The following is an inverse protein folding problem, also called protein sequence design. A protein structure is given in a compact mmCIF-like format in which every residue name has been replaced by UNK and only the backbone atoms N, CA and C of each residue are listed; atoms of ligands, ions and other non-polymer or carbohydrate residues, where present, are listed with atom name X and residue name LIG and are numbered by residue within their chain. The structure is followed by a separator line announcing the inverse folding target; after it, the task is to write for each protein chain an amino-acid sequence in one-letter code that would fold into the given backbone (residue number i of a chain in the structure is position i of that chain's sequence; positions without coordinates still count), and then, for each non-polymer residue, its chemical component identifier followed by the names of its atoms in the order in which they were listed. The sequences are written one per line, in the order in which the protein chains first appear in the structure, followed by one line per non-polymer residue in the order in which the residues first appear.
data_IF_247021222009
#
_entry.id   IF_247021222009
#
_cell.length_a   1.000
_cell.length_b   1.000
_cell.length_c   1.000
_cell.angle_alpha   90.00
_cell.angle_beta   90.00
_cell.angle_gamma   90.00
#
_symmetry.space_group_name_H-M   'P 1'
#
loop_
_entity.id
_entity.type
_entity.pdbx_description
1 polymer ?
#
# COMPACT_ATOMS: atom_id res chain seq x y z
N UNK A 1 2.00 -30.15 -4.46
CA UNK A 1 2.38 -29.29 -3.49
C UNK A 1 1.64 -28.03 -3.70
N UNK A 2 0.40 -27.63 -2.87
CA UNK A 2 -0.26 -26.56 -2.87
C UNK A 2 1.09 -25.10 -3.51
N UNK A 3 0.26 -24.32 -4.19
CA UNK A 3 0.98 -23.78 -4.70
C UNK A 3 1.48 -22.04 -4.29
N UNK A 4 2.68 -21.52 -3.60
CA UNK A 4 3.09 -20.89 -2.86
C UNK A 4 2.84 -19.75 -3.62
N UNK A 5 2.56 -18.62 -3.25
CA UNK A 5 1.92 -17.16 -3.42
C UNK A 5 2.85 -16.06 -2.78
N UNK A 6 4.08 -15.22 -3.91
CA UNK A 6 4.88 -14.19 -3.42
C UNK A 6 4.27 -13.15 -3.63
N UNK A 7 4.66 -12.61 -2.16
CA UNK A 7 3.94 -11.09 -1.90
C UNK A 7 5.05 -10.04 -1.86
N UNK A 8 5.39 -9.16 -1.81
CA UNK A 8 6.46 -8.31 -1.98
C UNK A 8 5.74 -6.98 -1.49
N UNK A 9 5.84 -6.16 -0.40
CA UNK A 9 5.29 -5.65 0.36
C UNK A 9 6.09 -4.39 0.76
N UNK A 10 6.13 -3.12 -0.16
CA UNK A 10 6.98 -1.84 0.22
C UNK A 10 6.43 -1.28 1.56
N UNK A 11 7.45 -0.65 2.57
CA UNK A 11 7.27 0.02 3.57
C UNK A 11 6.39 -0.81 4.30
N UNK A 12 6.94 -2.39 4.80
CA UNK A 12 6.38 -3.31 5.64
C UNK A 12 6.70 -2.81 6.92
N UNK A 13 7.38 -2.35 7.39
CA UNK A 13 8.27 -2.39 8.96
C UNK A 13 7.49 -1.27 9.57
N UNK A 14 6.01 -0.40 8.77
CA UNK A 14 5.20 0.17 9.70
C UNK A 14 3.52 0.38 9.49
N UNK A 15 2.98 0.82 10.22
CA UNK A 15 1.59 1.26 9.80
C UNK A 15 1.12 -0.04 9.28
N UNK A 16 0.00 0.43 8.02
CA UNK A 16 -0.42 -0.89 7.16
C UNK A 16 0.06 -2.25 6.81
N UNK A 17 1.37 -1.56 6.42
CA UNK A 17 2.42 -2.45 5.37
C UNK A 17 3.08 -3.75 6.45
N UNK A 18 3.14 -3.07 7.74
CA UNK A 18 3.69 -4.24 9.41
C UNK A 18 2.23 -5.33 9.24
N UNK A 19 1.12 -4.69 9.50
CA UNK A 19 -0.29 -4.85 9.38
C UNK A 19 -0.38 -6.32 8.93
N UNK A 20 -0.41 -5.77 7.15
CA UNK A 20 -0.23 -6.92 6.14
C UNK A 20 0.65 -7.73 6.03
N UNK A 21 1.95 -7.62 6.90
CA UNK A 21 3.01 -8.32 6.89
C UNK A 21 2.42 -9.65 7.97
N UNK A 22 2.11 -8.88 9.08
CA UNK A 22 2.32 -9.94 10.18
C UNK A 22 0.67 -10.97 9.86
N UNK A 23 -0.45 -10.26 8.92
CA UNK A 23 -1.85 -10.71 8.66
C UNK A 23 -1.40 -12.33 7.35
N UNK A 24 -0.44 -12.08 6.76
CA UNK A 24 0.33 -13.07 5.86
C UNK A 24 1.39 -13.89 6.37
N UNK A 25 2.33 -13.73 6.80
CA UNK A 25 3.93 -14.29 7.25
C UNK A 25 2.69 -15.52 8.35
N UNK A 26 1.85 -15.73 9.01
CA UNK A 26 1.58 -16.91 9.48
C UNK A 26 0.78 -17.74 8.41
N UNK A 27 0.24 -17.89 7.67
CA UNK A 27 -0.49 -18.30 6.42
C UNK A 27 0.39 -18.97 5.94
N UNK A 28 -0.11 -20.60 5.26
CA UNK A 28 0.63 -21.68 5.04
C UNK A 28 0.63 -21.30 3.10
N UNK A 29 1.34 -21.26 2.54
CA UNK A 29 1.54 -20.97 0.77
C UNK A 29 2.07 -19.89 0.65
N UNK A 30 2.40 -18.82 1.64
CA UNK A 30 3.07 -17.35 1.09
C UNK A 30 4.25 -17.55 1.96
N UNK A 31 4.93 -16.51 0.19
CA UNK A 31 6.46 -16.09 1.03
C UNK A 31 6.43 -14.61 0.57
N UNK A 32 6.67 -13.87 2.16
CA UNK A 32 6.68 -12.67 2.13
C UNK A 32 7.97 -11.83 1.91
N UNK A 33 7.98 -10.67 0.93
CA UNK A 33 9.22 -10.20 1.04
C UNK A 33 8.92 -8.58 1.45
N UNK A 34 9.84 -8.01 2.46
CA UNK A 34 9.55 -7.27 2.99
C UNK A 34 10.30 -6.39 2.76
N UNK A 35 10.22 -4.95 2.03
CA UNK A 35 11.29 -3.64 1.80
C UNK A 35 10.82 -2.59 2.60
N UNK A 36 11.96 -2.43 3.21
CA UNK A 36 11.68 -1.30 3.40
C UNK A 36 13.63 -0.22 3.47
N UNK A 37 13.12 1.16 3.52
CA UNK A 37 14.27 2.10 3.39
C UNK A 37 15.08 1.90 4.17
N UNK A 38 15.36 1.36 5.58
CA UNK A 38 16.07 1.52 6.12
C UNK A 38 15.83 0.30 7.36
N UNK A 39 16.92 -0.22 7.57
CA UNK A 39 16.88 -2.22 8.28
C UNK A 39 16.61 -1.66 10.09
N UNK A 40 16.96 -0.60 10.20
CA UNK A 40 17.18 -0.02 11.55
C UNK A 40 15.63 0.57 12.13
N UNK A 41 15.03 1.11 11.24
CA UNK A 41 13.80 1.67 11.34
C UNK A 41 12.56 0.54 10.68
N UNK A 42 13.44 -0.51 10.05
CA UNK A 42 12.26 -1.93 9.79
C UNK A 42 12.04 -2.50 11.12
N UNK A 43 13.22 -2.08 12.14
CA UNK A 43 12.44 -2.73 13.42
C UNK A 43 11.78 -1.54 14.07
N UNK A 44 12.03 -0.10 13.86
CA UNK A 44 11.07 0.93 14.82
C UNK A 44 11.27 2.11 13.57
N UNK A 45 10.08 2.85 12.28
CA UNK A 45 10.25 3.21 11.56
C UNK A 45 9.29 4.86 11.98
N UNK A 46 9.76 5.67 12.54
CA UNK A 46 9.02 7.05 12.32
C UNK A 46 9.54 8.33 11.76
N UNK A 47 9.01 8.73 10.74
CA UNK A 47 9.25 10.33 10.57
C UNK A 47 8.03 11.30 9.66
N UNK A 48 7.71 12.07 10.45
CA UNK A 48 6.67 12.86 10.25
C UNK A 48 6.87 14.28 11.20
N UNK A 49 7.77 15.51 9.70
CA UNK A 49 8.03 16.36 10.59
C UNK A 49 7.80 18.08 9.65
N UNK A 50 7.15 18.74 9.89
CA UNK A 50 6.63 20.14 9.26
C UNK A 50 8.06 21.15 9.59
N UNK A 51 8.76 21.71 9.09
CA UNK A 51 8.72 23.40 8.94
C UNK A 51 8.32 24.26 7.72
N UNK A 52 8.14 25.57 7.59
CA UNK A 52 7.74 26.04 6.12
C UNK A 52 9.34 27.27 6.12
N UNK A 53 10.04 26.79 5.37
CA UNK A 53 10.20 28.08 4.40
C UNK A 53 11.60 27.46 3.61
N UNK A 54 11.63 27.22 2.11
CA UNK A 54 12.29 26.54 1.02
C UNK A 54 11.65 25.16 1.53
N UNK A 55 11.75 24.53 2.63
CA UNK A 55 11.62 22.93 2.87
C UNK A 55 10.11 22.64 1.93
N UNK A 56 9.65 23.86 1.78
CA UNK A 56 8.29 23.66 1.35
C UNK A 56 8.46 23.12 -0.40
N UNK A 57 9.09 23.45 -0.92
CA UNK A 57 9.53 22.96 -2.25
C UNK A 57 9.83 21.40 -2.27
N UNK A 58 11.08 21.54 -1.00
CA UNK A 58 12.15 20.08 -0.93
C UNK A 58 10.80 19.14 -0.27
N UNK A 59 10.28 19.02 0.41
CA UNK A 59 9.12 18.39 0.66
C UNK A 59 8.15 18.10 -0.33
N UNK A 60 7.89 18.94 -0.97
CA UNK A 60 6.43 18.45 -2.01
C UNK A 60 7.23 17.30 -3.53
N UNK A 61 8.91 17.74 -3.55
CA UNK A 61 9.59 17.09 -4.13
C UNK A 61 9.77 15.88 -3.24
N UNK A 62 9.76 15.20 -2.57
CA UNK A 62 10.33 14.45 -1.69
C UNK A 62 8.80 13.57 -1.90
N UNK A 63 8.06 13.86 -1.71
CA UNK A 63 6.61 13.40 -1.62
C UNK A 63 6.12 13.25 -3.12
N UNK A 64 6.70 13.81 -4.24
CA UNK A 64 6.51 13.11 -5.36
C UNK A 64 7.19 11.78 -5.70
N UNK A 65 8.27 12.26 -5.31
CA UNK A 65 9.56 11.15 -5.71
C UNK A 65 9.39 10.10 -4.85
N UNK A 66 8.73 9.77 -3.65
CA UNK A 66 8.58 8.88 -2.96
C UNK A 66 7.33 8.13 -3.22
N UNK A 67 6.40 8.84 -3.34
CA UNK A 67 4.91 8.28 -3.13
C UNK A 67 4.03 8.20 -4.95
N UNK A 68 4.63 8.84 -5.40
CA UNK A 68 4.49 9.03 -7.11
C UNK A 68 5.11 8.12 -8.25
N UNK A 69 6.69 8.85 -8.26
CA UNK A 69 7.49 8.20 -9.35
C UNK A 69 8.23 7.08 -8.42
N UNK A 70 8.55 6.73 -7.22
CA UNK A 70 9.30 5.69 -6.74
C UNK A 70 7.98 4.22 -6.82
N UNK A 71 6.61 4.47 -6.36
CA UNK A 71 5.42 3.62 -6.96
C UNK A 71 5.68 3.28 -8.33
N UNK A 72 5.53 4.33 -8.85
CA UNK A 72 5.67 3.92 -10.71
C UNK A 72 6.26 3.03 -11.41
N UNK A 73 7.53 3.59 -10.89
CA UNK A 73 8.84 2.79 -11.24
C UNK A 73 9.35 1.53 -10.58
N UNK A 74 8.68 1.38 -9.26
CA UNK A 74 8.85 -0.06 -8.72
C UNK A 74 7.73 -0.60 -9.40
N UNK A 75 6.80 -0.50 -9.52
CA UNK A 75 5.85 -1.59 -10.53
C UNK A 75 6.01 -1.63 -11.74
N UNK A 76 6.87 -0.51 -12.75
CA UNK A 76 7.70 -0.93 -13.76
C UNK A 76 8.65 -2.20 -13.70
N UNK A 77 9.56 -1.55 -13.00
CA UNK A 77 10.33 -2.57 -12.37
C UNK A 77 10.06 -4.36 -12.33
N UNK A 78 8.96 -4.52 -11.51
CA UNK A 78 8.13 -5.97 -11.38
C UNK A 78 7.50 -6.33 -12.40
N UNK A 79 6.74 -5.24 -13.41
CA UNK A 79 5.75 -5.57 -14.53
C UNK A 79 6.35 -7.17 -15.17
N UNK A 80 7.48 -7.49 -15.45
CA UNK A 80 7.82 -8.49 -16.29
C UNK A 80 7.36 -9.97 -15.10
N UNK A 81 7.45 -9.91 -13.85
CA UNK A 81 7.08 -10.79 -12.98
C UNK A 81 5.62 -11.03 -12.62
N UNK A 82 4.68 -9.98 -13.04
CA UNK A 82 3.52 -10.01 -12.40
C UNK A 82 2.77 -10.56 -14.03
N UNK A 83 3.48 -10.33 -15.01
CA UNK A 83 2.91 -10.99 -16.40
C UNK A 83 3.44 -12.20 -16.06
N UNK A 84 4.09 -13.08 -15.85
CA UNK A 84 3.91 -14.62 -15.82
C UNK A 84 3.52 -14.73 -14.19
N UNK A 85 3.28 -14.36 -13.66
CA UNK A 85 2.12 -14.82 -12.40
C UNK A 85 0.95 -15.61 -12.92
N UNK A 86 0.60 -16.58 -12.21
CA UNK A 86 -0.46 -17.00 -12.52
C UNK A 86 -1.56 -15.83 -11.82
N UNK A 87 -1.75 -15.58 -10.97
CA UNK A 87 -2.34 -14.60 -10.42
C UNK A 87 -1.62 -13.19 -9.99
N UNK A 88 -1.50 -12.15 -11.19
CA UNK A 88 -0.99 -11.04 -11.14
C UNK A 88 -1.82 -9.59 -10.42
N UNK A 89 -1.25 -9.23 -8.93
CA UNK A 89 -1.84 -8.74 -7.72
C UNK A 89 -1.07 -7.91 -7.88
N UNK A 90 -1.79 -6.31 -7.85
CA UNK A 90 -1.08 -5.24 -7.52
C UNK A 90 -2.13 -3.39 -6.91
N UNK A 91 -1.45 -3.86 -5.50
CA UNK A 91 -2.13 -3.13 -4.59
C UNK A 91 -1.15 -1.91 -4.27
N UNK A 92 -1.85 -0.93 -4.42
CA UNK A 92 -1.34 0.87 -4.40
C UNK A 92 -1.87 1.53 -3.67
N UNK A 93 -1.38 1.41 -2.28
CA UNK A 93 -1.65 2.33 -0.98
C UNK A 93 -2.13 3.77 -1.44
N UNK A 94 -3.23 4.39 -1.09
CA UNK A 94 -3.58 5.41 -2.02
C UNK A 94 -4.64 6.13 -0.88
N UNK A 95 -4.65 7.64 -1.07
CA UNK A 95 -5.75 8.32 -0.05
C UNK A 95 -7.41 8.50 -0.74
N UNK A 96 -8.00 8.52 0.16
CA UNK A 96 -9.68 9.28 -0.66
C UNK A 96 -9.53 10.58 -1.67
N UNK A 97 -8.12 11.34 -1.53
CA UNK A 97 -7.47 12.75 -2.32
C UNK A 97 -6.77 12.36 -3.07
N UNK A 98 -6.35 11.34 -2.92
CA UNK A 98 -5.06 10.41 -4.29
C UNK A 98 -5.42 10.11 -5.54
N UNK A 99 -6.54 10.69 -6.01
CA UNK A 99 -7.66 9.92 -7.26
C UNK A 99 -6.80 9.34 -8.39
N UNK A 100 -5.96 8.67 -8.52
CA UNK A 100 -5.50 8.31 -10.02
C UNK A 100 -6.03 7.21 -10.37
N UNK A 101 -6.63 8.50 -12.24
CA UNK A 101 -7.55 7.78 -12.55
C UNK A 101 -6.91 7.75 -14.43
N UNK A 102 -5.45 6.82 -14.48
CA UNK A 102 -4.89 6.66 -15.52
C UNK A 102 -4.45 5.38 -15.28
N UNK A 103 -4.01 4.41 -13.95
CA UNK A 103 -3.83 3.35 -14.00
C UNK A 103 -4.81 2.13 -14.05
N UNK A 104 -6.22 2.65 -14.18
CA UNK A 104 -7.30 2.00 -14.34
C UNK A 104 -7.92 2.17 -15.72
N UNK A 105 -7.17 2.97 -17.15
CA UNK A 105 -8.34 2.47 -18.31
C UNK A 105 -7.73 1.53 -19.16
N UNK A 106 -8.51 0.38 -19.43
CA UNK A 106 -9.02 -0.64 -19.70
C UNK A 106 -8.13 -0.16 -21.48
N UNK A 107 -7.88 1.01 -22.21
CA UNK A 107 -7.15 0.79 -23.32
C UNK A 107 -5.04 0.67 -23.16
N UNK A 108 -4.68 0.41 -22.17
CA UNK A 108 -3.64 0.27 -21.78
C UNK A 108 -3.30 -1.21 -22.27
N UNK A 109 -3.01 -1.48 -23.01
CA UNK A 109 -3.05 -3.08 -23.60
C UNK A 109 -1.67 -3.83 -22.96
N UNK A 110 -1.15 -3.32 -22.26
CA UNK A 110 0.11 -3.95 -21.61
C UNK A 110 -0.39 -4.49 -20.41
N UNK A 111 -1.63 -4.18 -19.45
CA UNK A 111 -2.05 -4.40 -18.38
C UNK A 111 -3.40 -5.24 -18.38
N UNK A 112 -4.05 -5.75 -19.62
CA UNK A 112 -5.08 -6.53 -19.56
C UNK A 112 -5.14 -7.53 -18.49
N UNK A 113 -4.09 -8.50 -18.02
CA UNK A 113 -3.69 -9.09 -17.37
C UNK A 113 -3.81 -9.06 -15.62
N UNK A 114 -3.31 -8.11 -15.68
CA UNK A 114 -3.12 -7.35 -13.85
C UNK A 114 -4.51 -7.20 -13.33
N UNK A 115 -4.59 -7.69 -11.85
CA UNK A 115 -5.53 -7.10 -11.27
C UNK A 115 -5.23 -5.93 -9.92
N UNK A 116 -5.44 -4.66 -10.81
CA UNK A 116 -4.76 -3.44 -10.57
C UNK A 116 -5.91 -3.27 -9.21
N UNK A 117 -5.64 -2.77 -8.01
CA UNK A 117 -5.93 -2.07 -7.14
C UNK A 117 -5.56 -0.69 -6.34
N UNK A 118 -6.25 0.08 -6.69
CA UNK A 118 -5.98 1.28 -5.22
C UNK A 118 -6.56 0.85 -3.40
N UNK A 119 -5.85 0.95 -3.00
CA UNK A 119 -6.34 0.99 -1.24
C UNK A 119 -6.32 1.75 -0.51
N UNK A 120 -7.31 2.22 -0.13
CA UNK A 120 -7.85 3.66 0.86
C UNK A 120 -7.69 2.89 2.36
N UNK A 121 -6.76 2.69 3.36
CA UNK A 121 -6.64 2.37 4.83
C UNK A 121 -7.78 3.46 5.58
N UNK A 122 -8.01 4.89 4.98
CA UNK A 122 -8.87 5.64 5.86
C UNK A 122 -7.51 6.06 6.96
N UNK A 123 -8.15 6.55 7.44
CA UNK A 123 -7.88 6.83 9.39
C UNK A 123 -7.42 5.93 10.31
N UNK A 124 -5.86 5.36 9.94
CA UNK A 124 -5.75 4.29 10.64
C UNK A 124 -4.24 4.85 11.41
N UNK A 125 -4.11 4.23 12.17
CA UNK A 125 -3.14 4.64 13.84
C UNK A 125 -1.55 4.44 12.86
N UNK A 126 -1.27 5.54 12.67
CA UNK A 126 0.69 5.68 11.85
C UNK A 126 1.08 6.77 12.78
N UNK A 127 2.80 6.42 12.71
CA UNK A 127 3.34 7.51 12.81
C UNK A 127 3.64 8.75 11.48
N UNK A 128 2.74 8.80 10.52
CA UNK A 128 3.21 9.69 9.82
C UNK A 128 2.26 10.95 10.11
N UNK A 129 1.84 11.22 11.24
CA UNK A 129 1.10 12.55 12.15
C UNK A 129 2.41 13.11 13.31
N UNK A 130 3.49 12.31 13.64
CA UNK A 130 3.92 12.42 14.77
C UNK A 130 4.61 11.24 15.57
N UNK A 131 5.01 11.88 16.50
CA UNK A 131 5.85 10.99 17.37
C UNK A 131 5.14 10.14 18.88
N UNK A 132 3.90 11.27 19.05
CA UNK A 132 3.08 11.33 20.36
C UNK A 132 2.25 10.02 19.90
N UNK A 133 1.36 10.08 21.14
CA UNK A 133 0.36 8.62 21.11
C UNK A 133 -0.99 9.49 20.56
N UNK A 134 -0.73 10.78 21.14
CA UNK A 134 -1.98 11.75 20.46
C UNK A 134 -2.14 12.34 18.67
N UNK A 135 -0.83 11.77 18.58
CA UNK A 135 -0.54 12.31 16.92
C UNK A 135 -0.86 10.81 16.29
N UNK A 136 -0.27 9.88 16.44
CA UNK A 136 -0.43 8.23 16.47
C UNK A 136 -1.93 7.68 15.90
N UNK A 137 -2.69 8.08 17.12
CA UNK A 137 -3.91 7.90 17.33
C UNK A 137 -5.27 9.01 16.60
N UNK A 138 -4.59 10.15 16.06
CA UNK A 138 -5.47 10.80 15.69
C UNK A 138 -6.35 11.48 16.80
N UNK A 139 -5.72 11.59 18.29
CA UNK A 139 -6.81 12.07 19.00
C UNK A 139 -7.80 11.07 19.82
N UNK A 140 -7.44 9.84 19.41
CA UNK A 140 -7.93 8.60 19.35
C UNK A 140 -9.53 8.04 18.45
N UNK A 141 -9.09 9.28 17.58
CA UNK A 141 -10.15 8.71 16.11
C UNK A 141 -9.46 7.86 15.16
N UNK A 142 -8.30 7.57 14.92
CA UNK A 142 -7.68 6.16 14.32
C UNK A 142 -7.80 5.19 14.45
N UNK A 143 -8.23 4.19 13.17
CA UNK A 143 -8.87 2.94 13.47
C UNK A 143 -7.50 1.86 13.59
N UNK A 144 -7.62 0.84 13.45
CA UNK A 144 -6.51 -0.59 13.60
C UNK A 144 -5.98 -0.48 12.46
N UNK A 145 -5.21 -0.29 12.07
CA UNK A 145 -3.90 -1.44 10.71
C UNK A 145 -4.86 -2.62 10.70
N UNK A 146 -4.65 -3.49 11.59
CA UNK A 146 -5.10 -4.65 11.22
C UNK A 146 -6.87 -4.92 10.47
N UNK A 147 -7.34 -3.98 10.46
CA UNK A 147 -8.66 -4.17 9.87
C UNK A 147 -8.51 -3.70 7.82
N UNK A 148 -7.55 -2.89 7.95
CA UNK A 148 -6.88 -2.74 6.44
C UNK A 148 -6.09 -3.86 5.84
N UNK A 149 -5.68 -4.61 6.82
CA UNK A 149 -4.77 -5.87 6.47
C UNK A 149 -5.79 -6.66 6.20
N UNK A 150 -6.57 -6.83 6.83
CA UNK A 150 -7.93 -7.96 6.24
C UNK A 150 -8.36 -7.69 4.94
N UNK A 151 -8.75 -6.37 4.86
CA UNK A 151 -9.27 -6.00 3.38
C UNK A 151 -8.67 -6.29 2.57
N UNK A 152 -6.79 -5.83 2.74
CA UNK A 152 -5.70 -6.68 1.58
C UNK A 152 -5.72 -7.63 1.61
N UNK A 153 -6.05 -8.97 2.56
CA UNK A 153 -6.31 -10.60 2.38
C UNK A 153 -7.13 -10.62 1.76
N UNK A 154 -8.11 -9.96 1.83
CA UNK A 154 -9.79 -10.22 0.83
C UNK A 154 -9.38 -9.91 -0.53
N UNK A 155 -8.66 -8.92 -0.93
CA UNK A 155 -8.03 -9.03 -2.17
C UNK A 155 -6.75 -9.62 -2.76
N UNK A 156 -5.87 -10.12 -2.08
CA UNK A 156 -4.80 -11.38 -2.43
C UNK A 156 -5.86 -12.59 -2.46
N UNK A 157 -6.99 -12.80 -1.35
CA UNK A 157 -7.15 -14.04 -1.92
C UNK A 157 -8.61 -14.15 -3.14
N UNK A 158 -8.69 -12.79 -3.60
CA UNK A 158 -9.48 -13.13 -4.52
C UNK A 158 -11.19 -12.63 -4.53
N UNK A 159 -11.73 -12.55 -3.35
CA UNK A 159 -12.48 -12.26 -2.42
C UNK A 159 -13.09 -10.53 -3.68
N UNK A 160 -12.50 -9.74 -3.66
CA UNK A 160 -12.30 -8.69 -3.80
C UNK A 160 -12.18 -8.21 -5.31
N UNK A 161 -12.22 -9.01 -6.31
CA UNK A 161 -11.61 -9.41 -7.46
C UNK A 161 -12.64 -8.34 -8.77
N UNK A 162 -13.63 -8.64 -8.20
CA UNK A 162 -14.96 -7.46 -8.53
C UNK A 162 -14.52 -6.28 -8.63
N UNK A 163 -13.74 -5.89 -7.60
CA UNK A 163 -13.50 -3.96 -7.47
C UNK A 163 -11.96 -3.89 -7.84
N UNK A 164 -11.62 -4.96 -8.91
CA UNK A 164 -10.81 -5.01 -9.72
C UNK A 164 -10.64 -3.07 -10.77
N UNK A 165 -9.56 -2.35 -10.31
CA UNK A 165 -9.86 -0.82 -11.32
C UNK A 165 -10.33 0.59 -10.21
N UNK A 166 -10.54 -0.34 -9.49
CA UNK A 166 -11.47 0.88 -8.12
C UNK A 166 -10.65 0.83 -7.03
N UNK A 167 -11.05 2.29 -6.40
CA UNK A 167 -10.24 2.62 -5.33
C UNK A 167 -11.09 2.57 -3.78
N UNK A 168 -10.63 1.02 -3.33
CA UNK A 168 -11.24 0.16 -2.32
C UNK A 168 -11.01 0.66 -1.02
N UNK A 169 -11.86 0.41 0.07
CA UNK A 169 -11.86 1.13 1.27
C UNK A 169 -12.31 -0.31 2.33
N UNK A 170 -12.06 -0.32 3.48
CA UNK A 170 -12.41 -1.89 4.15
C UNK A 170 -13.97 -2.16 4.15
N UNK A 171 -14.98 -1.12 4.26
CA UNK A 171 -16.62 -0.73 4.26
C UNK A 171 -16.82 -0.99 2.88
N UNK A 172 -16.19 -1.37 1.76
CA UNK A 172 -16.62 -1.28 0.32
C UNK A 172 -15.61 -0.45 -0.62
N UNK A 173 -16.13 0.26 -1.70
CA UNK A 173 -15.03 1.40 -2.68
C UNK A 173 -15.62 2.48 -2.61
N UNK A 174 -14.61 3.39 -2.85
CA UNK A 174 -15.52 5.03 -3.16
C UNK A 174 -15.38 5.28 -4.72
N UNK A 175 -16.53 5.72 -4.72
CA UNK A 175 -17.20 6.38 -6.37
C UNK A 175 -15.76 7.29 -6.70
N UNK A 176 -15.69 7.05 -8.09
CA UNK A 176 -14.87 7.99 -8.88
C UNK A 176 -16.09 9.11 -9.84
#
# INVERSE_FOLDING_TARGET
MSETTIVLITGANSGVGYAVTHAIACQPNYHVIMASRDLLKGQEANAGTTSPDTAGRDKIEKIFLTNVFGAMLATEAFVPLLVRSRRPCLIQISSALGSLGLASDPKNEKSQNVRVFAFCPGLVRSNLRGASEEAITARGTAGDPMESANAIMEIITGQRDEDVGRLVHKDGYYPW
#
